data_IF_298425251876
#
_entry.id   IF_298425251876
#
_cell.length_a   1.000
_cell.length_b   1.000
_cell.length_c   1.000
_cell.angle_alpha   90.00
_cell.angle_beta   90.00
_cell.angle_gamma   90.00
#
_symmetry.space_group_name_H-M   'P 1'
#
loop_
_entity.id
_entity.type
_entity.pdbx_description
1 polymer ?
#
# COMPACT_ATOMS: atom_id res chain seq x y z
N UNK A 1 4.44 -62.80 -16.37
CA UNK A 1 3.91 -61.69 -17.14
C UNK A 1 3.33 -60.90 -16.12
N UNK A 2 3.08 -59.63 -15.62
CA UNK A 2 2.78 -58.79 -16.53
C UNK A 2 1.36 -58.71 -16.57
N UNK A 3 0.47 -57.38 -16.26
CA UNK A 3 0.71 -56.32 -15.36
C UNK A 3 -0.44 -55.47 -15.47
N UNK A 4 -1.30 -54.96 -13.48
CA UNK A 4 -1.76 -54.30 -13.56
C UNK A 4 -3.44 -53.43 -14.63
N UNK A 5 -4.33 -53.81 -14.40
CA UNK A 5 -5.66 -52.99 -14.26
C UNK A 5 -5.87 -52.19 -13.30
N UNK A 6 -5.25 -51.14 -12.13
CA UNK A 6 -5.36 -50.07 -11.51
C UNK A 6 -6.42 -49.31 -12.46
N UNK A 7 -7.64 -49.56 -12.14
CA UNK A 7 -8.77 -48.26 -12.93
C UNK A 7 -9.64 -47.12 -11.81
N UNK A 8 -8.43 -46.38 -11.48
CA UNK A 8 -9.05 -44.84 -10.58
C UNK A 8 -8.09 -44.13 -10.99
N UNK A 9 -8.91 -42.72 -11.22
CA UNK A 9 -8.58 -41.37 -10.38
C UNK A 9 -9.42 -40.93 -10.34
N UNK A 10 -11.09 -41.11 -9.83
CA UNK A 10 -12.24 -40.28 -10.16
C UNK A 10 -12.45 -38.68 -9.19
N UNK A 11 -11.72 -39.32 -7.34
CA UNK A 11 -11.95 -38.31 -6.08
C UNK A 11 -11.19 -38.18 -5.83
N UNK A 12 -9.79 -37.98 -6.14
CA UNK A 12 -8.50 -37.70 -5.60
C UNK A 12 -7.68 -36.13 -6.10
N UNK A 13 -9.05 -35.84 -7.51
CA UNK A 13 -8.25 -34.46 -8.07
C UNK A 13 -8.91 -33.70 -7.42
N UNK A 14 -10.48 -33.44 -7.28
CA UNK A 14 -12.04 -33.44 -6.60
C UNK A 14 -11.15 -32.38 -5.21
N UNK A 15 -10.54 -33.18 -4.00
CA UNK A 15 -10.29 -32.91 -2.92
C UNK A 15 -9.01 -31.60 -2.73
N UNK A 16 -7.70 -31.77 -3.95
CA UNK A 16 -7.08 -30.65 -4.11
C UNK A 16 -7.61 -29.73 -4.70
N UNK A 17 -8.44 -29.44 -5.53
CA UNK A 17 -9.34 -28.44 -6.28
C UNK A 17 -9.97 -27.60 -4.61
N UNK A 18 -10.86 -27.97 -4.45
CA UNK A 18 -11.42 -27.79 -3.35
C UNK A 18 -10.48 -26.89 -2.32
N UNK A 19 -9.17 -27.24 -2.36
CA UNK A 19 -8.42 -26.49 -1.02
C UNK A 19 -7.44 -25.24 -1.65
N UNK A 20 -7.75 -25.16 -3.11
CA UNK A 20 -7.20 -23.85 -3.49
C UNK A 20 -7.72 -22.95 -3.61
N UNK A 21 -9.21 -22.70 -3.12
CA UNK A 21 -10.27 -21.59 -2.99
C UNK A 21 -10.00 -21.53 -1.37
N UNK A 22 -9.42 -22.19 -0.23
CA UNK A 22 -9.57 -21.83 0.85
C UNK A 22 -8.09 -21.48 1.67
N UNK A 23 -7.49 -19.88 0.88
CA UNK A 23 -6.60 -19.38 1.57
C UNK A 23 -7.63 -18.10 1.47
N UNK A 24 -7.70 -17.96 3.05
CA UNK A 24 -8.25 -16.82 3.87
C UNK A 24 -7.43 -15.80 2.81
N UNK A 25 -8.56 -14.63 2.43
CA UNK A 25 -8.05 -12.98 2.16
C UNK A 25 -7.54 -12.55 2.99
N UNK A 26 -7.65 -12.08 4.13
CA UNK A 26 -6.93 -12.21 5.20
C UNK A 26 -5.61 -12.75 5.56
N UNK A 27 -5.19 -13.43 4.64
CA UNK A 27 -3.43 -13.84 5.18
C UNK A 27 -2.55 -12.73 3.90
N UNK A 28 -3.22 -11.91 3.51
CA UNK A 28 -2.61 -10.63 2.80
C UNK A 28 -2.53 -9.52 2.75
N UNK A 29 -3.29 -9.36 4.62
CA UNK A 29 -3.56 -8.06 4.33
C UNK A 29 -2.31 -7.47 6.02
N UNK A 30 -2.02 -6.13 5.95
CA UNK A 30 -1.11 -5.69 6.58
C UNK A 30 -2.08 -5.53 8.33
N UNK A 31 -1.03 -5.66 9.14
CA UNK A 31 -1.70 -5.34 10.67
C UNK A 31 -1.35 -3.87 10.88
N UNK A 32 -2.39 -2.97 11.11
CA UNK A 32 -1.65 -1.48 11.49
C UNK A 32 -1.64 -1.70 13.00
N UNK A 33 0.06 -1.03 13.34
CA UNK A 33 0.14 -0.76 14.65
C UNK A 33 0.14 0.53 15.10
N UNK A 34 -1.24 1.14 15.56
CA UNK A 34 -1.30 2.60 16.04
C UNK A 34 -0.24 2.86 17.38
N UNK A 35 0.03 1.96 18.23
CA UNK A 35 0.90 2.31 18.63
C UNK A 35 2.52 2.68 18.85
N UNK A 36 3.07 1.72 17.83
CA UNK A 36 3.78 2.80 16.62
C UNK A 36 3.97 3.90 16.06
N UNK A 37 2.83 3.83 15.37
CA UNK A 37 2.72 5.24 14.27
C UNK A 37 2.07 6.22 15.19
N UNK A 38 1.93 6.48 16.52
CA UNK A 38 2.53 7.08 17.70
C UNK A 38 3.09 7.46 18.03
N UNK A 39 4.02 6.33 18.59
CA UNK A 39 5.50 6.66 18.82
C UNK A 39 6.95 7.73 17.86
N UNK A 40 6.13 7.61 16.24
CA UNK A 40 6.76 7.92 15.14
C UNK A 40 6.21 9.27 15.30
N UNK A 41 4.95 9.62 15.67
CA UNK A 41 4.22 10.68 16.50
C UNK A 41 3.67 11.58 15.12
N UNK A 42 4.36 11.92 13.62
CA UNK A 42 3.88 12.35 12.35
C UNK A 42 3.89 11.34 10.66
N UNK A 43 2.74 11.90 10.10
CA UNK A 43 2.77 11.28 8.73
C UNK A 43 3.58 12.40 7.76
N UNK A 44 4.06 12.46 7.10
CA UNK A 44 4.20 13.59 6.16
C UNK A 44 4.27 13.26 4.93
N UNK A 45 3.03 14.10 3.81
CA UNK A 45 2.29 14.12 3.10
C UNK A 45 2.90 15.11 1.72
N UNK A 46 2.96 14.26 0.51
CA UNK A 46 2.91 15.17 -0.16
C UNK A 46 1.89 14.81 -1.34
N UNK A 47 1.23 16.38 -1.27
CA UNK A 47 0.06 16.37 -2.38
C UNK A 47 -0.38 17.28 -3.24
N UNK A 48 -1.10 17.09 -4.46
CA UNK A 48 -1.59 17.80 -5.49
C UNK A 48 -2.79 18.84 -4.63
N UNK A 49 -3.45 18.08 -3.98
CA UNK A 49 -4.81 18.92 -3.65
C UNK A 49 -4.78 20.15 -2.91
N UNK A 50 -5.18 21.21 -2.92
CA UNK A 50 -5.20 22.66 -2.05
C UNK A 50 -5.36 22.10 -0.96
N UNK A 51 -4.79 22.86 0.08
CA UNK A 51 -3.89 22.91 1.76
C UNK A 51 -5.63 23.25 1.77
N UNK A 52 -6.36 23.99 1.97
CA UNK A 52 -7.39 24.28 2.09
C UNK A 52 -8.31 23.48 2.19
N UNK A 53 -8.93 22.39 1.25
CA UNK A 53 -9.70 21.26 1.09
C UNK A 53 -8.67 19.95 1.93
N UNK A 54 -7.65 19.84 2.01
CA UNK A 54 -6.95 18.71 2.26
C UNK A 54 -6.73 18.36 4.32
N UNK A 55 -7.37 20.35 4.88
CA UNK A 55 -7.05 20.62 5.87
C UNK A 55 -8.40 20.02 6.59
N UNK A 56 -9.65 19.48 6.12
CA UNK A 56 -10.26 18.98 6.79
C UNK A 56 -9.75 17.54 7.35
N UNK A 57 -9.30 16.88 6.24
CA UNK A 57 -8.90 15.33 6.53
C UNK A 57 -7.81 15.55 7.34
N UNK A 58 -6.68 16.12 7.18
CA UNK A 58 -5.61 16.20 8.03
C UNK A 58 -6.28 16.64 9.38
N UNK A 59 -7.16 17.73 9.97
CA UNK A 59 -7.54 17.35 10.94
C UNK A 59 -8.09 16.75 11.70
N UNK A 60 -9.21 15.89 10.73
CA UNK A 60 -10.07 14.73 11.18
C UNK A 60 -8.78 13.36 11.73
N UNK A 61 -8.03 13.54 10.81
CA UNK A 61 -6.97 12.55 11.18
C UNK A 61 -5.84 12.64 12.68
N UNK A 62 -5.38 14.04 12.72
CA UNK A 62 -5.03 14.30 14.00
C UNK A 62 -5.54 13.89 15.38
N UNK A 63 -6.97 14.56 15.32
CA UNK A 63 -7.80 14.37 16.25
C UNK A 63 -8.39 12.81 16.26
N UNK A 64 -7.84 11.95 15.76
CA UNK A 64 -8.76 10.45 15.27
C UNK A 64 -7.63 9.73 16.09
N UNK A 65 -5.87 10.12 15.71
CA UNK A 65 -5.49 9.07 15.86
C UNK A 65 -4.14 10.08 16.96
N UNK A 66 -4.31 10.60 16.95
CA UNK A 66 -3.17 11.83 17.74
C UNK A 66 -1.70 12.35 17.49
N UNK A 67 -1.61 11.61 16.15
CA UNK A 67 -0.61 11.70 15.35
C UNK A 67 -0.52 13.33 13.80
N UNK A 68 0.19 13.69 14.19
CA UNK A 68 0.54 14.99 13.22
C UNK A 68 0.35 14.95 12.04
N UNK A 69 -0.06 15.55 11.00
CA UNK A 69 0.17 15.67 9.40
C UNK A 69 0.63 16.96 9.21
N UNK A 70 2.00 16.32 8.38
CA UNK A 70 2.80 17.59 7.75
C UNK A 70 2.91 17.47 6.26
N UNK A 71 1.94 18.77 5.93
CA UNK A 71 1.15 18.49 4.40
C UNK A 71 2.25 19.14 3.63
N UNK A 72 2.79 19.02 2.13
CA UNK A 72 3.41 20.02 1.46
C UNK A 72 2.60 19.65 0.31
N UNK A 73 1.94 20.89 -0.18
CA UNK A 73 1.29 20.77 -1.47
C UNK A 73 2.04 21.49 -2.34
N UNK A 74 2.44 20.92 -3.91
CA UNK A 74 2.74 21.10 -5.41
C UNK A 74 2.32 20.45 -6.12
N UNK A 75 2.41 21.12 -7.67
CA UNK A 75 2.02 20.67 -8.82
C UNK A 75 2.46 18.87 -9.37
N UNK A 76 1.60 18.43 -10.03
CA UNK A 76 2.27 16.95 -10.02
C UNK A 76 3.59 16.54 -10.58
N UNK A 77 4.11 17.56 -11.21
CA UNK A 77 5.41 17.67 -12.05
C UNK A 77 6.46 18.46 -10.93
N UNK A 78 6.35 18.87 -10.16
CA UNK A 78 7.21 19.45 -9.22
C UNK A 78 7.22 17.99 -7.54
N UNK A 79 5.85 17.17 -7.71
CA UNK A 79 6.42 16.20 -6.89
C UNK A 79 6.99 15.34 -7.06
N UNK A 80 7.01 14.96 -8.89
CA UNK A 80 7.49 13.57 -9.08
C UNK A 80 9.37 14.17 -9.45
N UNK A 81 9.42 15.64 -9.41
CA UNK A 81 10.72 15.65 -9.69
C UNK A 81 11.74 15.52 -8.25
N UNK A 82 10.86 16.08 -7.24
CA UNK A 82 11.13 15.99 -5.61
C UNK A 82 11.46 14.59 -5.29
N UNK A 83 10.17 14.11 -5.49
CA UNK A 83 9.89 12.52 -4.84
C UNK A 83 10.80 11.54 -5.37
N UNK A 84 11.25 11.47 -6.85
CA UNK A 84 11.83 11.17 -7.71
C UNK A 84 14.15 11.64 -7.06
N UNK A 85 14.08 12.37 -7.08
CA UNK A 85 15.17 13.21 -6.12
C UNK A 85 15.42 12.10 -4.46
N UNK A 86 14.57 12.71 -3.60
CA UNK A 86 14.85 12.21 -2.53
C UNK A 86 14.98 10.45 -2.41
N UNK A 87 13.93 9.63 -3.24
CA UNK A 87 14.12 8.39 -3.30
C UNK A 87 15.01 7.36 -4.16
N UNK A 88 15.73 7.89 -4.94
CA UNK A 88 17.07 7.59 -5.76
C UNK A 88 18.01 8.33 -4.87
N UNK A 89 17.70 9.04 -3.67
CA UNK A 89 19.01 9.48 -2.82
C UNK A 89 18.93 8.77 -1.73
N UNK A 90 18.03 7.57 -1.62
CA UNK A 90 18.00 6.92 -0.25
C UNK A 90 17.81 7.94 1.26
N UNK A 91 16.84 8.92 0.93
CA UNK A 91 16.67 9.89 1.76
C UNK A 91 15.21 10.20 1.73
N UNK A 92 13.99 9.63 1.17
CA UNK A 92 12.98 10.00 0.99
C UNK A 92 12.60 10.93 2.41
N UNK A 93 11.92 12.31 1.75
CA UNK A 93 11.34 13.22 3.07
C UNK A 93 9.71 13.16 2.87
N UNK A 94 9.09 12.02 2.56
CA UNK A 94 8.10 11.65 3.17
C UNK A 94 7.50 10.29 3.17
N UNK A 95 6.30 10.28 3.85
CA UNK A 95 5.38 8.91 4.07
C UNK A 95 4.40 8.54 3.32
N UNK A 96 3.95 9.33 2.76
CA UNK A 96 2.38 9.06 1.48
C UNK A 96 2.87 10.32 0.25
N UNK A 97 2.29 10.10 -0.77
CA UNK A 97 2.44 10.76 -2.16
C UNK A 97 0.88 10.49 -2.85
N UNK A 98 0.07 11.63 -2.67
CA UNK A 98 -1.42 11.87 -3.20
C UNK A 98 -0.98 12.52 -4.52
N UNK A 99 -1.78 12.37 -5.63
CA UNK A 99 -1.88 13.24 -6.87
C UNK A 99 -2.44 12.07 -7.83
N UNK A 100 -2.64 12.60 -8.88
CA UNK A 100 -3.51 12.21 -10.00
C UNK A 100 -2.68 10.76 -10.90
N UNK A 101 -3.79 10.13 -11.16
CA UNK A 101 -3.46 9.16 -12.04
C UNK A 101 -2.05 8.66 -12.53
N UNK A 102 -2.28 9.50 -13.70
CA UNK A 102 -0.68 9.88 -14.61
C UNK A 102 0.47 9.66 -13.65
N UNK A 103 0.47 10.55 -12.18
CA UNK A 103 1.77 11.29 -11.82
C UNK A 103 2.20 9.67 -10.74
N UNK A 104 0.87 8.57 -10.62
CA UNK A 104 1.05 7.11 -9.66
C UNK A 104 1.64 6.44 -10.29
N UNK A 105 1.44 6.70 -11.67
CA UNK A 105 1.95 5.64 -12.31
C UNK A 105 3.37 5.53 -12.67
N UNK A 106 3.85 7.16 -12.94
CA UNK A 106 5.07 7.20 -13.21
C UNK A 106 6.37 6.71 -11.71
N UNK A 107 5.64 7.12 -10.63
CA UNK A 107 6.34 6.79 -9.80
C UNK A 107 6.25 5.46 -9.80
N UNK A 108 5.27 5.04 -9.59
CA UNK A 108 5.08 3.25 -9.42
C UNK A 108 6.53 2.44 -10.41
N UNK A 109 6.06 2.92 -11.61
CA UNK A 109 7.61 2.16 -12.31
C UNK A 109 9.29 2.56 -12.40
N UNK A 110 8.99 3.45 -10.89
CA UNK A 110 10.14 3.41 -10.44
C UNK A 110 10.82 3.03 -8.84
N UNK A 111 9.75 1.71 -8.90
CA UNK A 111 9.51 0.94 -7.43
C UNK A 111 8.92 1.70 -5.87
N UNK A 112 8.56 2.75 -6.32
CA UNK A 112 8.23 3.73 -5.54
C UNK A 112 7.22 3.16 -4.08
N UNK A 113 6.26 2.68 -4.50
CA UNK A 113 5.20 2.17 -3.74
C UNK A 113 5.81 1.09 -2.93
N UNK A 114 5.43 1.39 -1.68
CA UNK A 114 4.91 -0.11 -1.43
C UNK A 114 3.64 -0.97 -1.51
N UNK A 115 3.79 -2.24 -1.45
CA UNK A 115 2.10 -2.69 -1.32
C UNK A 115 1.65 -2.51 0.04
N UNK A 116 -0.06 -1.75 0.37
CA UNK A 116 -0.27 -2.06 1.72
C UNK A 116 -2.06 -2.12 1.70
N UNK A 117 -2.33 -3.03 2.57
CA UNK A 117 -3.49 -3.81 1.86
C UNK A 117 -4.20 -3.42 3.46
N UNK A 118 -4.81 -2.93 4.43
CA UNK A 118 -4.80 -3.29 5.60
C UNK A 118 -5.90 -4.07 5.88
N UNK A 119 -6.15 -4.99 7.37
CA UNK A 119 -7.07 -5.33 7.55
C UNK A 119 -8.59 -4.98 7.90
#
# INVERSE_FOLDING_TARGET
MNTLRIRWPGVIGSIVFSYLFAIPMDAWADNVDLDAAKKEGKVVVYGTVPTQDMDSINNAFEKKYGIKVEYWRAASGKIIDRTLTEWRGGRPGFDVVEGPHGMQIILRQEGFYAGFMPV
#
